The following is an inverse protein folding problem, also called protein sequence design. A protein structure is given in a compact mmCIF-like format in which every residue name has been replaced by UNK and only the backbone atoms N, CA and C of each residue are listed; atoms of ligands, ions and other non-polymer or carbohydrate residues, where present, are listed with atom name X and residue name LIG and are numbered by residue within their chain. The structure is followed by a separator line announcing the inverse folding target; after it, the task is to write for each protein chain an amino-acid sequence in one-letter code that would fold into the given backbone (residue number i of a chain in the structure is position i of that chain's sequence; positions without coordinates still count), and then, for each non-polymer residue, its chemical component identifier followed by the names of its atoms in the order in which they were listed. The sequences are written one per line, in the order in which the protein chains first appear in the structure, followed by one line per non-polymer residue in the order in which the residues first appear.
data_IF_350318596997
#
_entry.id   IF_350318596997
#
_cell.length_a   1.000
_cell.length_b   1.000
_cell.length_c   1.000
_cell.angle_alpha   90.00
_cell.angle_beta   90.00
_cell.angle_gamma   90.00
#
_symmetry.space_group_name_H-M   'P 1'
#
loop_
_entity.id
_entity.type
_entity.pdbx_description
1 polymer ?
#
# COMPACT_ATOMS: atom_id res chain seq x y z
N UNK A 1 3.45 12.96 -39.87
CA UNK A 1 2.48 12.11 -39.05
C UNK A 1 3.56 10.96 -38.06
N UNK A 2 3.62 11.53 -36.98
CA UNK A 2 4.80 10.40 -36.10
C UNK A 2 4.40 9.86 -35.43
N UNK A 3 3.99 8.33 -35.17
CA UNK A 3 3.59 7.60 -34.59
C UNK A 3 4.33 7.59 -32.98
N UNK A 4 3.14 8.07 -32.23
CA UNK A 4 3.58 8.04 -30.64
C UNK A 4 3.82 6.30 -30.09
N UNK A 5 4.82 5.54 -30.03
CA UNK A 5 5.42 4.66 -29.48
C UNK A 5 4.63 4.83 -28.06
N UNK A 6 3.70 4.07 -28.04
CA UNK A 6 2.69 4.61 -26.25
C UNK A 6 4.19 2.95 -25.59
N UNK A 7 4.84 3.44 -25.24
CA UNK A 7 5.71 2.77 -23.99
C UNK A 7 4.44 3.22 -22.71
N UNK A 8 3.47 1.96 -22.40
CA UNK A 8 2.55 1.76 -21.73
C UNK A 8 3.26 2.14 -20.07
N UNK A 9 2.79 3.02 -19.49
CA UNK A 9 3.05 2.71 -18.10
C UNK A 9 3.25 1.64 -17.32
N UNK A 10 4.30 1.69 -16.62
CA UNK A 10 4.22 0.27 -15.83
C UNK A 10 3.46 0.01 -14.21
N UNK A 11 2.94 0.89 -14.20
CA UNK A 11 1.76 1.20 -13.66
C UNK A 11 0.10 0.89 -13.65
N UNK A 12 -0.25 0.62 -14.90
CA UNK A 12 -0.85 -0.35 -15.39
C UNK A 12 -0.80 -1.36 -16.12
N UNK A 13 0.48 -1.89 -16.32
CA UNK A 13 0.15 -3.32 -16.80
C UNK A 13 -0.13 -4.61 -15.83
N UNK A 14 -1.19 -5.09 -15.93
CA UNK A 14 -2.06 -6.13 -15.16
C UNK A 14 -0.72 -7.12 -15.53
N UNK A 15 0.26 -7.45 -14.18
CA UNK A 15 0.98 -8.10 -14.34
C UNK A 15 0.37 -10.04 -14.47
N UNK A 16 0.62 -10.39 -15.53
CA UNK A 16 -0.09 -11.60 -15.76
C UNK A 16 0.74 -12.90 -14.50
N UNK A 17 1.74 -12.33 -14.43
CA UNK A 17 2.55 -13.06 -13.35
C UNK A 17 1.68 -13.44 -11.96
N UNK A 18 1.94 -14.84 -11.61
CA UNK A 18 1.50 -15.66 -10.30
C UNK A 18 2.07 -14.55 -9.05
N UNK A 19 1.15 -15.06 -8.30
CA UNK A 19 1.83 -14.48 -7.02
C UNK A 19 2.98 -15.64 -6.28
N UNK A 20 2.49 -16.93 -7.05
CA UNK A 20 3.61 -17.72 -6.46
C UNK A 20 5.18 -17.49 -7.14
N UNK A 21 4.94 -16.97 -8.47
CA UNK A 21 5.92 -16.96 -9.52
C UNK A 21 6.90 -15.16 -8.75
N UNK A 22 6.49 -14.29 -8.22
CA UNK A 22 6.77 -13.50 -7.99
C UNK A 22 6.79 -13.61 -6.10
N UNK A 23 6.80 -14.50 -5.79
CA UNK A 23 7.67 -14.88 -4.11
C UNK A 23 8.42 -15.54 -4.57
N UNK A 24 8.39 -16.36 -6.08
CA UNK A 24 10.24 -17.40 -5.95
C UNK A 24 11.00 -16.43 -6.25
N UNK A 25 10.59 -15.33 -7.35
CA UNK A 25 11.55 -14.43 -7.41
C UNK A 25 12.10 -13.46 -6.75
N UNK A 26 11.12 -13.32 -5.45
CA UNK A 26 11.74 -12.63 -4.48
C UNK A 26 12.62 -13.58 -3.35
N UNK A 27 12.28 -14.94 -3.29
CA UNK A 27 12.90 -16.04 -2.34
C UNK A 27 14.27 -15.94 -2.99
N UNK A 28 14.17 -15.85 -4.05
CA UNK A 28 15.60 -16.14 -4.92
C UNK A 28 16.41 -15.19 -4.47
N UNK A 29 15.83 -13.78 -4.61
CA UNK A 29 16.74 -12.98 -4.26
C UNK A 29 17.06 -12.80 -2.83
N UNK A 30 16.31 -12.86 -1.68
CA UNK A 30 16.44 -13.21 -0.33
C UNK A 30 17.48 -14.10 -0.20
N UNK A 31 17.78 -15.32 -0.65
CA UNK A 31 18.68 -16.47 -0.61
C UNK A 31 20.13 -16.09 -1.77
N UNK A 32 20.00 -15.67 -2.13
CA UNK A 32 21.32 -14.87 -2.94
C UNK A 32 21.80 -13.48 -2.23
N UNK A 33 21.11 -13.32 -1.61
CA UNK A 33 21.97 -11.76 -0.63
C UNK A 33 21.77 -11.88 1.01
N UNK A 34 21.96 -13.49 1.15
CA UNK A 34 22.02 -13.94 2.58
C UNK A 34 21.46 -13.10 3.65
N UNK A 35 22.10 -13.31 5.05
CA UNK A 35 21.95 -12.43 6.06
C UNK A 35 21.73 -11.36 6.50
N UNK A 36 21.07 -10.23 6.92
CA UNK A 36 21.31 -8.88 7.12
C UNK A 36 21.78 -9.07 8.48
N UNK A 37 21.87 -7.41 8.94
CA UNK A 37 22.40 -7.26 10.41
C UNK A 37 21.80 -7.82 11.23
N UNK A 38 20.29 -7.72 10.88
CA UNK A 38 19.07 -7.49 12.60
C UNK A 38 18.01 -8.81 11.42
N UNK A 39 18.35 -9.74 10.74
CA UNK A 39 17.80 -10.17 10.02
C UNK A 39 18.21 -11.59 9.55
N UNK A 40 18.12 -12.92 9.83
CA UNK A 40 18.55 -14.06 8.78
C UNK A 40 17.45 -14.12 7.79
N UNK A 41 18.34 -15.13 6.50
CA UNK A 41 17.28 -15.39 5.42
C UNK A 41 15.93 -16.14 5.83
N UNK A 42 16.11 -16.60 6.60
CA UNK A 42 15.20 -17.47 7.24
C UNK A 42 13.92 -16.93 7.79
N UNK A 43 13.92 -15.84 8.67
CA UNK A 43 12.88 -14.74 8.95
C UNK A 43 12.40 -13.68 8.06
N UNK A 44 13.25 -13.72 6.86
CA UNK A 44 13.30 -12.82 5.89
C UNK A 44 12.46 -13.76 4.74
N UNK A 45 12.19 -14.70 4.74
CA UNK A 45 11.28 -15.74 3.89
C UNK A 45 10.01 -15.87 4.83
N UNK A 46 9.79 -15.82 6.43
CA UNK A 46 8.89 -16.36 7.14
C UNK A 46 7.95 -14.57 6.81
N UNK A 47 9.08 -13.41 6.78
CA UNK A 47 8.23 -12.17 6.54
C UNK A 47 7.20 -12.52 5.17
N UNK A 48 8.56 -12.56 3.83
CA UNK A 48 7.44 -12.85 2.53
C UNK A 48 6.20 -13.64 2.64
N UNK A 49 6.30 -14.87 3.28
CA UNK A 49 5.22 -15.92 3.48
C UNK A 49 4.01 -14.73 4.05
N UNK A 50 4.48 -14.19 5.21
CA UNK A 50 2.96 -13.44 5.77
C UNK A 50 2.53 -12.35 5.40
N UNK A 51 3.49 -11.67 4.04
CA UNK A 51 2.87 -10.65 3.38
C UNK A 51 1.85 -11.23 2.49
N UNK A 52 2.20 -12.28 1.70
CA UNK A 52 1.50 -13.44 1.18
C UNK A 52 0.11 -13.71 1.75
N UNK A 53 -0.18 -13.65 2.93
CA UNK A 53 -1.52 -14.02 3.42
C UNK A 53 -2.59 -13.04 3.80
N UNK A 54 -2.06 -11.87 3.28
CA UNK A 54 -3.40 -10.87 2.93
C UNK A 54 -3.44 -9.74 1.74
N UNK A 55 -4.54 -9.20 1.13
CA UNK A 55 -4.78 -8.89 0.10
C UNK A 55 -4.02 -7.21 -0.19
N UNK A 56 -3.70 -6.58 0.99
CA UNK A 56 -3.06 -5.50 0.56
C UNK A 56 -1.53 -5.94 0.49
N UNK A 57 -0.88 -6.78 1.61
CA UNK A 57 0.90 -7.37 0.96
C UNK A 57 1.09 -8.37 -0.31
N UNK A 58 -0.42 -9.12 -0.51
CA UNK A 58 -0.25 -9.34 -1.92
C UNK A 58 -0.06 -8.26 -3.21
N UNK A 59 -0.42 -7.37 -2.62
CA UNK A 59 -1.18 -6.29 -4.07
C UNK A 59 0.43 -5.74 -3.67
N UNK A 60 1.22 -5.51 -2.86
CA UNK A 60 2.57 -4.80 -3.02
C UNK A 60 3.27 -5.42 -3.56
N UNK A 61 3.32 -7.01 -2.83
CA UNK A 61 4.32 -8.06 -3.90
C UNK A 61 4.28 -7.96 -5.55
N UNK A 62 2.90 -7.76 -5.28
CA UNK A 62 2.90 -7.97 -7.26
C UNK A 62 2.87 -6.25 -7.91
N UNK A 63 2.56 -5.32 -7.43
CA UNK A 63 2.77 -4.16 -7.50
C UNK A 63 3.98 -2.79 -7.30
N UNK A 64 4.66 -3.45 -6.60
CA UNK A 64 5.65 -2.54 -6.05
C UNK A 64 5.93 -0.79 -5.80
N UNK A 65 3.99 -1.12 -5.26
CA UNK A 65 3.55 0.65 -4.92
C UNK A 65 2.53 0.40 -4.94
N UNK A 66 1.45 1.63 -4.76
CA UNK A 66 0.02 1.51 -4.38
C UNK A 66 -0.84 2.45 -5.20
N UNK A 67 -1.94 1.89 -5.21
CA UNK A 67 -3.27 2.44 -6.28
C UNK A 67 -3.79 3.60 -5.02
N UNK A 68 -4.47 3.89 -5.90
CA UNK A 68 -6.00 4.78 -5.05
C UNK A 68 -6.65 4.35 -4.37
N UNK A 69 -7.12 2.92 -4.56
CA UNK A 69 -7.70 1.89 -3.44
C UNK A 69 -6.87 1.71 -2.34
N UNK A 70 -5.66 1.13 -2.30
CA UNK A 70 -4.83 0.90 -1.53
C UNK A 70 -4.32 2.14 -0.77
N UNK A 71 -4.40 3.39 -1.17
CA UNK A 71 -4.15 4.54 -0.41
C UNK A 71 -5.40 4.89 0.23
N UNK A 72 -6.59 4.66 0.08
CA UNK A 72 -7.73 5.08 0.81
C UNK A 72 -7.93 3.98 2.18
N UNK A 73 -7.85 2.86 1.89
CA UNK A 73 -7.48 1.43 2.61
C UNK A 73 -6.37 2.12 3.68
N UNK A 74 -5.02 2.17 3.41
CA UNK A 74 -4.09 2.77 4.41
C UNK A 74 -4.62 3.91 5.32
N UNK A 75 -5.00 4.73 4.71
CA UNK A 75 -4.96 6.45 5.17
C UNK A 75 -6.12 6.66 6.03
N UNK A 76 -7.46 5.50 5.70
CA UNK A 76 -8.41 5.74 6.40
C UNK A 76 -8.80 4.39 7.57
N UNK A 77 -7.64 3.76 7.77
CA UNK A 77 -7.24 2.46 8.83
C UNK A 77 -7.41 3.48 10.33
N UNK A 78 -6.73 4.46 10.55
CA UNK A 78 -7.27 5.16 11.95
C UNK A 78 -8.73 5.53 12.13
N UNK A 79 -8.99 6.27 11.32
CA UNK A 79 -10.61 6.87 11.49
C UNK A 79 -11.37 5.37 11.36
N UNK A 80 -11.31 4.19 10.96
CA UNK A 80 -12.04 2.82 10.90
C UNK A 80 -11.95 2.42 12.21
N UNK A 81 -10.82 2.29 13.04
CA UNK A 81 -10.27 2.03 14.40
C UNK A 81 -11.01 2.85 15.54
N UNK A 82 -11.21 3.94 15.15
CA UNK A 82 -12.36 4.74 15.77
C UNK A 82 -13.47 4.72 15.98
N UNK A 83 -13.96 4.17 15.05
CA UNK A 83 -16.00 3.75 14.86
C UNK A 83 -15.80 2.53 15.00
N UNK A 84 -15.93 1.76 16.10
CA UNK A 84 -16.56 0.63 16.27
C UNK A 84 -17.87 0.93 15.81
N UNK A 85 -18.43 -0.31 14.78
CA UNK A 85 -19.96 0.38 14.41
C UNK A 85 -19.83 1.27 13.11
N UNK A 86 -20.08 0.45 11.91
CA UNK A 86 -21.47 0.62 11.59
C UNK A 86 -20.81 -0.65 10.11
N UNK A 87 -21.36 -1.70 9.79
CA UNK A 87 -22.28 -2.18 8.56
C UNK A 87 -20.51 -2.42 7.83
N UNK A 88 -19.77 -3.64 8.23
CA UNK A 88 -18.74 -4.21 7.39
C UNK A 88 -17.79 -5.18 8.20
N UNK A 89 -18.01 -6.59 8.10
CA UNK A 89 -17.00 -7.58 8.71
C UNK A 89 -15.70 -6.95 9.72
N UNK A 90 -15.64 -7.10 11.00
CA UNK A 90 -14.50 -6.79 11.53
C UNK A 90 -13.90 -7.82 10.81
N UNK A 91 -12.97 -7.81 9.98
CA UNK A 91 -11.64 -8.59 9.13
C UNK A 91 -10.68 -8.71 10.27
N UNK A 92 -10.48 -9.57 10.92
CA UNK A 92 -9.54 -9.63 11.83
C UNK A 92 -8.29 -9.50 11.17
N UNK A 93 -7.47 -8.31 11.33
CA UNK A 93 -5.70 -7.97 10.49
C UNK A 93 -4.92 -9.35 11.09
N UNK A 94 -3.71 -9.49 10.37
CA UNK A 94 -2.63 -10.38 10.69
C UNK A 94 -1.66 -9.57 11.38
N UNK A 95 -0.80 -10.19 12.30
CA UNK A 95 -0.10 -9.44 12.84
C UNK A 95 1.11 -8.21 12.39
N UNK A 96 1.26 -9.04 11.03
CA UNK A 96 1.98 -7.94 10.00
C UNK A 96 1.56 -7.08 9.60
N UNK A 97 -0.14 -7.05 9.23
CA UNK A 97 -0.78 -5.90 8.75
C UNK A 97 -0.85 -5.43 9.56
N UNK A 98 -1.36 -5.78 10.52
CA UNK A 98 -1.39 -4.58 11.75
C UNK A 98 -0.49 -3.48 11.81
N UNK A 99 0.80 -4.68 12.51
CA UNK A 99 2.09 -3.91 12.00
C UNK A 99 1.97 -2.40 11.29
N UNK A 100 1.92 -3.24 9.63
CA UNK A 100 2.51 -2.14 8.27
C UNK A 100 1.31 -0.95 8.81
N UNK A 101 -0.18 -1.42 9.19
CA UNK A 101 -1.03 0.05 9.37
C UNK A 101 -0.62 0.94 10.63
N UNK A 102 -0.32 -0.24 11.25
CA UNK A 102 -0.03 0.84 13.25
C UNK A 102 1.05 1.23 13.51
N UNK A 103 2.20 0.38 13.24
CA UNK A 103 3.54 1.13 13.75
C UNK A 103 4.84 0.56 12.85
N UNK A 104 4.43 1.06 11.34
CA UNK A 104 5.46 0.72 10.30
C UNK A 104 5.47 2.58 10.20
N UNK A 105 7.06 3.24 10.68
CA UNK A 105 7.08 4.16 10.45
C UNK A 105 6.59 5.08 9.14
N UNK A 106 7.23 4.72 8.26
CA UNK A 106 6.06 4.99 6.84
C UNK A 106 5.11 5.07 6.82
N UNK A 107 4.38 4.43 7.30
CA UNK A 107 2.80 4.40 7.23
C UNK A 107 1.98 5.22 8.21
N UNK A 108 3.25 5.28 9.39
CA UNK A 108 2.35 6.49 10.48
C UNK A 108 2.66 7.84 9.64
N UNK A 109 3.96 7.89 9.06
CA UNK A 109 4.07 9.52 8.37
C UNK A 109 3.33 9.34 7.81
N UNK A 110 2.27 9.02 6.32
CA UNK A 110 1.77 9.07 5.36
C UNK A 110 0.27 9.08 5.97
N UNK A 111 -0.68 8.99 7.58
CA UNK A 111 -1.37 8.97 7.66
C UNK A 111 -1.49 10.51 8.43
N UNK A 112 -0.20 10.64 9.12
CA UNK A 112 -0.26 11.93 9.74
C UNK A 112 -0.21 12.95 8.71
N UNK A 113 0.98 12.50 7.31
CA UNK A 113 0.79 13.33 6.24
C UNK A 113 -0.87 13.79 5.78
N UNK A 114 -1.89 13.08 5.40
CA UNK A 114 -2.76 12.71 5.12
C UNK A 114 -3.73 13.88 6.04
N UNK A 115 -3.58 13.93 7.93
CA UNK A 115 -4.14 14.71 8.64
C UNK A 115 -3.79 16.23 8.25
N UNK A 116 -2.47 16.61 8.32
CA UNK A 116 -2.19 17.75 7.87
C UNK A 116 -2.87 18.09 6.47
N UNK A 117 -3.06 17.47 5.26
CA UNK A 117 -3.58 17.77 4.38
C UNK A 117 -5.18 18.34 4.33
N UNK A 118 -6.01 17.42 5.22
CA UNK A 118 -7.26 17.75 5.33
C UNK A 118 -7.32 19.02 5.99
N UNK A 119 -6.53 19.21 7.02
CA UNK A 119 -6.28 20.60 7.93
C UNK A 119 -6.41 21.73 7.01
N UNK A 120 -5.24 21.69 6.47
CA UNK A 120 -4.85 22.46 5.37
C UNK A 120 -5.75 23.10 4.46
N UNK A 121 -6.19 22.10 3.62
CA UNK A 121 -7.25 22.10 2.78
C UNK A 121 -8.79 22.60 3.77
N UNK A 122 -8.85 22.07 4.84
CA UNK A 122 -10.44 22.62 4.99
C UNK A 122 -10.04 24.27 5.27
N UNK A 123 -8.94 24.73 5.37
CA UNK A 123 -9.37 25.98 6.25
C UNK A 123 -8.92 26.61 4.94
N UNK A 124 -8.63 26.60 3.38
CA UNK A 124 -8.38 27.13 2.56
C UNK A 124 -9.76 26.97 1.57
N UNK A 125 -10.39 25.72 2.05
CA UNK A 125 -11.92 26.03 1.09
C UNK A 125 -12.74 27.00 1.31
N UNK A 126 -13.16 27.43 0.09
CA UNK A 126 -14.56 28.85 0.39
C UNK A 126 -15.36 28.00 -0.66
N UNK A 127 -16.95 28.95 -0.43
CA UNK A 127 -17.73 28.78 -1.15
C UNK A 127 -17.21 29.15 -2.61
N UNK A 128 -18.30 28.13 -3.48
CA UNK A 128 -17.93 27.86 -4.84
C UNK A 128 -16.13 27.75 -5.11
N UNK A 129 -15.47 27.38 -4.07
CA UNK A 129 -14.11 26.93 -4.65
C UNK A 129 -14.22 25.89 -6.05
N UNK A 130 -13.28 26.07 -6.98
CA UNK A 130 -12.89 24.82 -7.97
C UNK A 130 -12.01 23.45 -7.82
N UNK A 131 -11.70 22.31 -7.46
CA UNK A 131 -11.03 21.59 -6.52
C UNK A 131 -10.67 20.81 -7.27
N UNK A 132 -9.20 20.97 -7.83
CA UNK A 132 -8.98 19.32 -8.59
C UNK A 132 -7.77 18.67 -7.62
N UNK A 133 -7.70 17.39 -7.60
CA UNK A 133 -6.86 16.55 -6.97
C UNK A 133 -6.10 15.71 -8.01
N UNK A 134 -4.68 16.13 -8.64
CA UNK A 134 -4.18 14.69 -9.77
C UNK A 134 -3.12 13.85 -9.22
N UNK A 135 -2.57 13.04 -9.12
CA UNK A 135 -3.84 11.83 -9.17
C UNK A 135 -4.86 12.14 -8.45
N UNK A 136 -6.01 11.89 -8.47
CA UNK A 136 -7.40 12.00 -7.73
C UNK A 136 -7.20 10.81 -6.29
N UNK A 137 -7.08 9.43 -6.84
CA UNK A 137 -7.34 8.18 -6.02
C UNK A 137 -8.53 7.78 -6.11
N UNK A 138 -8.93 7.73 -5.30
CA UNK A 138 -10.86 7.67 -5.07
C UNK A 138 -11.60 8.45 -4.81
N UNK A 139 -11.07 9.85 -4.95
CA UNK A 139 -12.53 11.17 -5.33
C UNK A 139 -13.26 11.08 -5.94
#
# INVERSE_FOLDING_TARGET
MSTIDSKQLISHHASEESIEDVMNKIAKRIQGQGDKPQISVKQQLDLLQQLSTFDFGRFLLKNQGINGYWTHYMLMHPFRSLKNDIQGEQRTLTELEQFILEKAPTMLATQQRFKIFLQENQEKVAEKAQLACIPCGMM
#
